data_IF_658202206069
#
_entry.id   IF_658202206069
#
_cell.length_a   1.000
_cell.length_b   1.000
_cell.length_c   1.000
_cell.angle_alpha   90.00
_cell.angle_beta   90.00
_cell.angle_gamma   90.00
#
_symmetry.space_group_name_H-M   'P 1'
#
loop_
_entity.id
_entity.type
_entity.pdbx_description
1 polymer ?
#
# COMPACT_ATOMS: atom_id res chain seq x y z
N UNK A 1 -32.87 -1.64 18.66
CA UNK A 1 -31.73 -2.61 18.49
C UNK A 1 -30.54 -2.48 17.36
N UNK A 2 -29.70 -2.82 18.91
CA UNK A 2 -28.43 -2.53 18.97
C UNK A 2 -27.96 -2.98 17.33
N UNK A 3 -27.43 -2.12 16.62
CA UNK A 3 -26.77 -1.91 15.05
C UNK A 3 -25.20 -2.37 15.88
N UNK A 4 -25.21 -3.82 15.75
CA UNK A 4 -24.20 -5.26 16.19
C UNK A 4 -22.81 -4.59 15.17
N UNK A 5 -21.98 -4.15 15.93
CA UNK A 5 -20.72 -4.52 15.51
C UNK A 5 -20.52 -5.63 14.63
N UNK A 6 -20.14 -5.52 13.05
CA UNK A 6 -19.75 -6.53 12.27
C UNK A 6 -18.40 -7.25 12.42
N UNK A 7 -17.94 -7.18 13.57
CA UNK A 7 -16.12 -7.23 13.68
C UNK A 7 -16.30 -8.18 14.82
N UNK A 8 -16.15 -9.84 14.38
CA UNK A 8 -15.16 -10.74 15.29
C UNK A 8 -14.35 -10.62 14.84
N UNK A 9 -12.91 -10.81 15.86
CA UNK A 9 -11.69 -10.48 16.01
C UNK A 9 -11.61 -11.76 15.12
N UNK A 10 -11.80 -12.99 15.04
CA UNK A 10 -11.64 -13.95 13.76
C UNK A 10 -11.75 -13.59 12.19
N UNK A 11 -12.79 -12.56 12.24
CA UNK A 11 -12.81 -11.72 10.59
C UNK A 11 -11.44 -11.17 10.26
N UNK A 12 -11.28 -10.30 11.20
CA UNK A 12 -10.28 -9.29 11.55
C UNK A 12 -8.64 -10.13 11.06
N UNK A 13 -8.54 -10.65 11.43
CA UNK A 13 -7.12 -11.83 11.20
C UNK A 13 -7.45 -12.32 10.10
N UNK A 14 -8.35 -13.24 9.33
CA UNK A 14 -8.54 -13.47 7.86
C UNK A 14 -8.60 -12.73 6.83
N UNK A 15 -8.61 -11.00 6.92
CA UNK A 15 -8.75 -9.79 6.11
C UNK A 15 -7.50 -9.61 6.53
N UNK A 16 -6.68 -9.68 7.17
CA UNK A 16 -5.13 -9.68 7.77
C UNK A 16 -3.99 -10.19 7.25
N UNK A 17 -4.75 -11.55 7.16
CA UNK A 17 -3.85 -12.43 6.54
C UNK A 17 -4.29 -12.81 5.01
N UNK A 18 -5.29 -12.71 4.67
CA UNK A 18 -5.60 -12.19 3.03
C UNK A 18 -4.61 -11.16 2.85
N UNK A 19 -4.50 -9.96 3.58
CA UNK A 19 -3.74 -9.22 2.77
C UNK A 19 -2.57 -8.95 3.00
N UNK A 20 -1.84 -9.87 3.31
CA UNK A 20 -0.43 -10.16 3.47
C UNK A 20 0.05 -11.38 2.40
N UNK A 21 -1.34 -12.42 2.07
CA UNK A 21 -1.26 -13.39 1.32
C UNK A 21 -0.70 -13.30 0.21
N UNK A 22 0.63 -13.89 -0.16
CA UNK A 22 1.59 -14.24 -1.34
C UNK A 22 0.21 -15.26 -2.38
N UNK A 23 -0.40 -14.94 -2.99
CA UNK A 23 -0.94 -15.97 -3.94
C UNK A 23 -0.98 -15.86 -5.28
N UNK A 24 0.39 -15.42 -5.81
CA UNK A 24 0.93 -15.64 -7.38
C UNK A 24 1.61 -16.32 -6.69
N UNK A 25 2.04 -17.38 -8.40
CA UNK A 25 3.20 -17.87 -9.06
C UNK A 25 3.33 -17.72 -10.32
N UNK A 26 3.61 -16.82 -10.21
CA UNK A 26 4.25 -15.98 -11.86
C UNK A 26 5.99 -16.55 -12.21
N UNK A 27 5.62 -16.55 -13.05
CA UNK A 27 7.04 -17.56 -14.08
C UNK A 27 8.00 -16.09 -14.46
N UNK A 28 9.51 -15.64 -13.87
CA UNK A 28 10.19 -15.39 -14.51
C UNK A 28 10.13 -14.87 -15.80
N UNK A 29 9.80 -13.45 -16.45
CA UNK A 29 9.60 -13.10 -17.87
C UNK A 29 10.66 -13.01 -18.51
N UNK A 30 10.97 -14.01 -19.74
CA UNK A 30 12.52 -13.94 -19.83
C UNK A 30 13.19 -12.82 -20.64
N UNK A 31 12.67 -11.66 -20.35
CA UNK A 31 13.24 -10.12 -20.05
C UNK A 31 13.57 -9.66 -19.01
N UNK A 32 12.67 -10.14 -17.85
CA UNK A 32 13.71 -9.84 -16.33
C UNK A 32 15.12 -9.87 -16.24
N UNK A 33 16.20 -9.54 -16.34
CA UNK A 33 17.49 -9.88 -15.96
C UNK A 33 17.65 -9.26 -14.63
N UNK A 34 18.61 -10.06 -13.93
CA UNK A 34 18.57 -10.02 -12.28
C UNK A 34 20.02 -9.87 -12.37
N UNK A 35 21.04 -8.84 -12.17
CA UNK A 35 22.25 -8.94 -11.88
C UNK A 35 23.31 -8.11 -10.47
N UNK A 36 24.28 -8.28 -10.40
CA UNK A 36 25.02 -7.50 -8.90
C UNK A 36 25.47 -6.28 -9.12
N UNK A 37 25.93 -5.34 -8.76
CA UNK A 37 26.02 -3.88 -8.35
C UNK A 37 26.84 -3.58 -7.31
N UNK A 38 28.13 -3.54 -7.33
CA UNK A 38 28.46 -2.63 -6.24
C UNK A 38 28.63 -1.22 -5.87
N UNK A 39 27.74 -0.76 -5.46
CA UNK A 39 27.67 0.39 -4.98
C UNK A 39 28.03 0.98 -3.63
N UNK A 40 28.63 2.35 -3.99
CA UNK A 40 29.45 3.16 -2.46
C UNK A 40 28.11 3.83 -1.87
N UNK A 41 27.61 3.82 -0.39
CA UNK A 41 26.74 4.77 -0.09
C UNK A 41 26.82 6.00 -0.91
N UNK A 42 27.50 7.07 -0.94
CA UNK A 42 27.92 8.13 -2.30
C UNK A 42 27.17 7.99 -3.05
N UNK A 43 27.61 7.07 -4.05
CA UNK A 43 26.57 6.83 -5.02
C UNK A 43 25.42 6.48 -4.77
N UNK A 44 24.96 5.99 -3.94
CA UNK A 44 23.59 5.57 -3.01
C UNK A 44 22.60 7.14 -3.19
N UNK A 45 23.37 7.85 -2.28
CA UNK A 45 22.95 9.27 -1.97
C UNK A 45 22.90 9.96 -3.52
N UNK A 46 24.01 9.88 -4.21
CA UNK A 46 23.89 10.83 -5.82
C UNK A 46 22.59 10.33 -5.99
N UNK A 47 22.39 9.26 -7.05
CA UNK A 47 21.01 8.01 -7.04
C UNK A 47 19.88 8.73 -6.75
N UNK A 48 19.51 9.32 -5.21
CA UNK A 48 18.56 9.60 -4.63
C UNK A 48 18.65 11.27 -4.80
N UNK A 49 19.74 12.44 -4.62
CA UNK A 49 19.48 13.41 -4.91
C UNK A 49 19.01 13.57 -6.44
N UNK A 50 19.62 12.86 -7.28
CA UNK A 50 19.15 12.90 -8.94
C UNK A 50 17.51 12.17 -9.22
N UNK A 51 17.35 12.28 -8.19
CA UNK A 51 15.60 11.47 -8.37
C UNK A 51 15.68 9.94 -8.91
N UNK A 52 16.49 9.17 -9.03
CA UNK A 52 16.93 8.19 -10.08
C UNK A 52 16.64 7.06 -9.06
N UNK A 53 16.83 7.26 -7.41
CA UNK A 53 16.56 5.94 -6.19
C UNK A 53 15.43 6.78 -5.77
N UNK A 54 14.45 5.86 -5.45
CA UNK A 54 13.07 6.23 -4.57
C UNK A 54 13.12 5.46 -3.57
N UNK A 55 13.70 6.50 -2.63
CA UNK A 55 13.89 5.63 -0.88
C UNK A 55 12.31 5.81 -0.27
N UNK A 56 11.42 6.91 -0.50
CA UNK A 56 10.34 7.59 0.22
C UNK A 56 9.67 7.71 -0.51
N UNK A 57 9.13 6.57 -1.28
CA UNK A 57 7.83 6.75 -1.84
C UNK A 57 6.50 7.07 -0.98
N UNK A 58 5.99 8.16 -1.27
CA UNK A 58 4.56 8.51 -0.16
C UNK A 58 4.05 7.03 -0.47
N UNK A 59 4.42 5.45 -0.87
CA UNK A 59 3.30 4.61 -0.77
C UNK A 59 4.03 3.18 -0.14
N UNK A 60 5.42 3.64 0.59
CA UNK A 60 6.17 2.60 1.40
C UNK A 60 5.81 2.84 2.84
N UNK A 61 5.93 1.95 3.48
CA UNK A 61 5.55 1.97 5.17
C UNK A 61 6.95 3.32 6.21
N UNK A 62 6.49 4.25 6.57
CA UNK A 62 7.07 4.70 7.49
C UNK A 62 8.48 3.98 7.96
N UNK A 63 9.61 4.65 8.05
CA UNK A 63 11.10 3.84 8.44
C UNK A 63 10.39 3.40 9.87
N UNK A 64 9.93 2.20 10.61
CA UNK A 64 10.04 1.29 11.18
C UNK A 64 11.15 0.92 12.48
N UNK A 65 12.50 1.22 11.37
CA UNK A 65 13.81 1.14 12.58
C UNK A 65 13.55 2.60 13.27
N UNK A 66 13.67 1.93 15.18
CA UNK A 66 13.67 2.82 15.75
C UNK A 66 15.28 3.29 15.88
N UNK A 67 15.29 4.82 16.37
CA UNK A 67 16.55 5.42 16.17
C UNK A 67 18.06 4.68 16.62
N UNK A 68 17.69 3.70 17.29
CA UNK A 68 19.03 2.74 18.04
C UNK A 68 19.10 2.01 16.66
N UNK A 69 18.53 1.18 16.01
CA UNK A 69 18.56 0.44 15.00
C UNK A 69 19.13 1.07 14.12
N UNK A 70 18.91 2.45 14.06
CA UNK A 70 19.23 3.14 12.62
C UNK A 70 21.42 3.57 12.83
N UNK A 71 20.73 3.94 14.03
CA UNK A 71 22.21 4.44 14.79
C UNK A 71 23.25 3.09 14.73
N UNK A 72 23.10 1.90 15.33
CA UNK A 72 23.98 0.71 15.21
C UNK A 72 24.22 0.24 13.71
N UNK A 73 23.24 1.13 12.77
CA UNK A 73 23.51 0.27 11.49
C UNK A 73 24.78 1.20 10.48
N UNK A 74 24.58 2.58 11.08
CA UNK A 74 25.89 3.46 10.83
C UNK A 74 26.93 3.11 11.46
N UNK A 75 26.94 2.86 12.73
CA UNK A 75 28.26 2.12 13.47
C UNK A 75 28.78 1.24 12.60
N UNK A 76 27.99 0.52 12.14
CA UNK A 76 28.29 -1.09 11.48
C UNK A 76 29.37 -0.63 9.91
N UNK A 77 28.58 0.52 9.32
CA UNK A 77 28.98 1.10 8.04
C UNK A 77 30.62 1.77 8.37
N UNK A 78 30.78 2.71 9.54
CA UNK A 78 32.10 3.24 10.37
C UNK A 78 32.97 2.05 10.58
N UNK A 79 32.70 1.43 10.83
CA UNK A 79 33.55 -0.04 11.25
C UNK A 79 34.00 -1.20 10.05
N UNK A 80 33.38 -0.74 8.97
CA UNK A 80 33.47 -1.73 7.49
C UNK A 80 32.79 -3.12 8.11
N UNK A 81 31.64 -3.48 8.66
CA UNK A 81 31.15 -4.62 8.69
C UNK A 81 30.60 -5.09 7.95
N UNK A 82 30.31 -6.67 7.19
CA UNK A 82 29.86 -7.41 6.43
C UNK A 82 27.81 -6.75 6.47
N UNK A 83 27.93 -6.37 5.54
CA UNK A 83 26.23 -5.01 5.17
C UNK A 83 25.84 -6.38 4.34
N UNK A 84 24.42 -6.83 4.66
CA UNK A 84 23.48 -8.02 3.50
C UNK A 84 23.50 -7.36 2.62
N UNK A 85 23.44 -7.91 1.32
CA UNK A 85 22.99 -7.51 0.16
C UNK A 85 21.60 -6.77 0.13
N UNK A 86 21.23 -5.86 -0.69
CA UNK A 86 20.22 -4.97 -0.91
C UNK A 86 19.12 -5.26 -1.89
N UNK A 87 18.19 -4.85 -2.69
CA UNK A 87 17.43 -5.02 -3.68
C UNK A 87 16.60 -4.16 -4.31
N UNK A 88 17.23 -4.03 -5.50
CA UNK A 88 16.36 -2.98 -5.97
C UNK A 88 15.88 -3.08 -7.88
N UNK A 89 14.54 -2.75 -7.97
CA UNK A 89 13.88 -2.50 -9.18
C UNK A 89 14.85 -1.78 -10.01
N UNK A 90 15.52 -1.99 -11.51
CA UNK A 90 15.52 -0.57 -12.24
C UNK A 90 14.41 -1.07 -13.47
N UNK A 91 13.89 0.05 -13.62
CA UNK A 91 12.97 0.52 -15.34
C UNK A 91 14.24 0.82 -15.78
N UNK A 92 14.11 0.19 -16.77
CA UNK A 92 14.91 0.77 -18.09
C UNK A 92 14.60 2.03 -18.75
N UNK A 93 13.11 1.86 -18.76
CA UNK A 93 12.40 2.71 -20.13
C UNK A 93 12.60 4.12 -19.52
N UNK A 94 12.53 4.52 -17.66
CA UNK A 94 12.49 5.54 -17.27
C UNK A 94 13.94 5.51 -16.14
N UNK A 95 14.73 5.10 -16.29
CA UNK A 95 16.05 4.97 -15.33
C UNK A 95 15.50 5.32 -14.00
N UNK A 96 14.45 4.71 -13.32
CA UNK A 96 14.08 5.13 -11.95
C UNK A 96 14.31 3.67 -11.54
N UNK A 97 14.65 3.85 -10.11
CA UNK A 97 15.13 2.45 -9.01
C UNK A 97 13.76 2.28 -8.11
N UNK A 98 13.40 1.44 -7.63
CA UNK A 98 12.84 1.31 -6.44
C UNK A 98 13.24 -0.38 -5.54
N UNK A 99 13.26 0.51 -4.37
CA UNK A 99 13.82 0.06 -3.38
C UNK A 99 12.83 -1.59 -2.96
N UNK A 100 12.87 -3.01 -3.49
CA UNK A 100 12.87 -3.89 -3.24
C UNK A 100 12.82 -4.99 -2.00
N UNK A 101 14.30 -5.15 -1.20
CA UNK A 101 14.50 -4.96 -0.22
C UNK A 101 15.60 -4.17 0.59
N UNK A 102 15.40 -3.75 1.93
CA UNK A 102 16.98 -2.64 2.20
C UNK A 102 16.27 -1.23 2.32
N UNK A 103 14.80 -1.17 2.46
CA UNK A 103 14.75 0.06 2.95
C UNK A 103 15.11 0.66 3.58
N UNK A 104 15.25 0.76 5.22
CA UNK A 104 15.66 1.31 5.81
C UNK A 104 17.18 0.78 5.89
N UNK A 105 17.66 -0.04 5.43
CA UNK A 105 19.68 0.48 5.19
C UNK A 105 19.52 1.87 4.29
N UNK A 106 18.73 1.52 3.32
CA UNK A 106 18.63 2.81 2.20
C UNK A 106 18.95 4.29 3.21
N UNK A 107 17.42 4.34 3.34
CA UNK A 107 17.03 5.47 4.31
C UNK A 107 18.06 6.07 5.37
N UNK A 108 18.47 4.68 6.23
CA UNK A 108 19.57 5.68 7.46
C UNK A 108 20.99 6.01 6.33
N UNK A 109 21.52 5.49 5.79
CA UNK A 109 22.43 5.73 5.05
C UNK A 109 21.77 7.30 4.12
N UNK A 110 20.88 7.86 3.20
CA UNK A 110 20.94 8.43 2.67
C UNK A 110 20.25 9.74 4.03
N UNK A 111 20.01 9.42 4.90
CA UNK A 111 19.92 10.30 6.03
C UNK A 111 21.00 11.18 6.95
N UNK A 112 21.78 9.70 7.00
CA UNK A 112 23.34 9.74 7.37
C UNK A 112 24.14 10.83 6.10
N UNK A 113 23.92 10.97 5.58
CA UNK A 113 24.79 11.69 4.28
C UNK A 113 23.66 13.36 3.59
N UNK A 114 22.90 13.37 4.35
CA UNK A 114 21.88 14.21 3.57
C UNK A 114 21.45 15.59 4.81
N UNK A 115 21.22 14.82 6.07
CA UNK A 115 20.62 15.78 7.51
C UNK A 115 22.10 15.50 8.34
N UNK A 116 22.68 16.68 8.26
CA UNK A 116 23.62 17.26 9.37
C UNK A 116 23.45 17.49 10.73
N UNK A 117 22.32 17.86 11.17
CA UNK A 117 21.65 17.66 11.72
C UNK A 117 20.73 16.45 13.03
N UNK A 118 20.84 15.30 11.88
CA UNK A 118 20.65 14.17 12.55
C UNK A 118 21.59 13.61 13.47
N UNK A 119 21.11 13.57 14.68
CA UNK A 119 21.92 13.02 16.11
C UNK A 119 20.97 11.25 16.36
N UNK A 120 22.97 10.76 16.16
CA UNK A 120 22.89 9.47 16.93
C UNK A 120 22.18 8.83 18.18
N UNK A 121 22.03 8.33 18.00
CA UNK A 121 21.55 7.29 19.38
C UNK A 121 22.53 7.18 20.65
N UNK A 122 22.08 7.82 22.01
CA UNK A 122 23.12 7.26 22.92
C UNK A 122 23.17 6.14 23.47
N UNK A 123 24.09 5.07 23.20
CA UNK A 123 24.07 3.87 23.17
C UNK A 123 25.30 3.09 23.37
N UNK A 124 25.67 2.31 24.20
CA UNK A 124 27.27 1.86 25.08
C UNK A 124 27.25 1.15 24.44
N UNK A 125 26.85 0.31 22.93
CA UNK A 125 27.75 -0.73 21.78
C UNK A 125 28.15 0.37 20.80
N UNK A 126 28.23 1.58 20.57
CA UNK A 126 28.66 2.43 19.67
C UNK A 126 30.08 2.93 19.92
N UNK A 127 30.79 3.37 18.82
CA UNK A 127 31.86 4.37 18.86
C UNK A 127 31.60 5.33 19.44
N UNK A 128 32.65 5.63 20.15
CA UNK A 128 32.73 6.79 21.07
C UNK A 128 32.76 8.19 20.32
N UNK A 129 33.39 8.16 19.28
CA UNK A 129 33.60 9.19 18.42
C UNK A 129 31.86 9.73 17.80
N UNK A 130 31.36 8.50 17.85
CA UNK A 130 30.07 9.17 17.10
C UNK A 130 28.75 9.03 17.74
N UNK A 131 28.54 7.88 18.71
CA UNK A 131 27.56 7.90 19.91
C UNK A 131 27.23 9.52 20.56
N UNK A 132 25.85 10.18 20.56
CA UNK A 132 25.30 10.95 20.77
C UNK A 132 25.52 12.19 20.33
N UNK A 133 26.11 11.93 18.37
CA UNK A 133 26.83 13.20 18.26
C UNK A 133 25.57 13.31 17.17
N UNK A 134 25.73 14.58 16.56
CA UNK A 134 25.14 15.03 15.20
C UNK A 134 25.88 14.61 14.00
N UNK A 135 25.13 14.36 13.02
CA UNK A 135 26.19 13.88 11.48
C UNK A 135 27.07 14.76 11.45
N UNK A 136 26.98 16.47 11.49
CA UNK A 136 27.72 18.00 11.07
C UNK A 136 28.88 17.59 12.07
N UNK A 137 28.57 16.85 13.28
CA UNK A 137 29.83 16.85 14.22
C UNK A 137 30.78 15.92 13.76
N UNK A 138 30.59 14.87 13.54
CA UNK A 138 31.24 13.56 13.17
C UNK A 138 32.22 14.01 11.88
N UNK A 139 31.39 14.68 11.24
CA UNK A 139 32.24 15.13 9.98
C UNK A 139 33.36 15.97 9.87
N UNK A 140 32.56 17.01 10.80
CA UNK A 140 34.18 17.92 11.23
C UNK A 140 35.16 17.39 12.19
N UNK A 141 34.82 16.85 12.95
CA UNK A 141 35.78 16.91 13.80
C UNK A 141 36.05 15.03 14.32
N UNK A 142 35.60 14.17 13.05
CA UNK A 142 35.83 12.67 12.78
C UNK A 142 35.69 12.51 11.50
N UNK A 143 36.27 13.67 10.63
CA UNK A 143 36.35 13.31 8.81
C UNK A 143 36.13 11.76 8.48
N UNK A 144 37.36 10.94 8.98
CA UNK A 144 38.02 9.51 8.12
C UNK A 144 36.26 8.73 8.73
N UNK A 145 35.89 9.02 10.12
CA UNK A 145 34.45 8.51 9.98
C UNK A 145 33.45 8.61 9.27
N UNK A 146 33.30 9.28 8.69
CA UNK A 146 32.67 10.03 7.57
C UNK A 146 32.73 9.53 6.27
N UNK A 147 33.94 9.81 6.05
CA UNK A 147 34.57 9.12 4.67
C UNK A 147 34.31 7.74 4.67
N UNK A 148 34.85 6.95 5.86
CA UNK A 148 34.13 5.98 5.92
C UNK A 148 32.71 5.24 5.29
N UNK A 149 31.82 5.74 6.17
CA UNK A 149 31.07 5.37 5.65
C UNK A 149 30.08 6.27 4.48
N UNK A 150 30.82 7.18 3.63
CA UNK A 150 30.58 7.32 2.39
C UNK A 150 31.20 6.55 1.10
N UNK A 151 32.47 5.95 1.77
CA UNK A 151 33.07 5.10 0.58
C UNK A 151 32.85 3.95 1.29
N UNK A 152 32.15 3.17 2.11
CA UNK A 152 31.13 2.01 2.44
C UNK A 152 30.50 1.23 0.74
N UNK A 153 31.28 0.16 0.35
CA UNK A 153 30.68 -0.83 -0.82
C UNK A 153 29.73 -1.37 -0.49
N UNK A 154 28.24 -1.46 -0.65
CA UNK A 154 27.30 -2.34 -0.59
C UNK A 154 27.02 -3.20 -2.00
N UNK A 155 26.94 -4.60 -1.64
CA UNK A 155 26.28 -4.92 -3.01
C UNK A 155 24.86 -5.17 -3.17
N UNK A 156 24.34 -4.54 -4.56
CA UNK A 156 22.88 -4.33 -4.63
C UNK A 156 22.61 -4.97 -5.81
N UNK A 157 21.60 -6.03 -5.82
CA UNK A 157 21.02 -7.00 -6.78
C UNK A 157 20.28 -6.49 -7.41
N UNK A 158 20.13 -5.77 -8.70
CA UNK A 158 19.52 -4.95 -9.27
C UNK A 158 18.36 -5.77 -10.05
N UNK A 159 17.11 -5.68 -10.46
CA UNK A 159 16.29 -6.32 -11.16
C UNK A 159 15.96 -5.37 -12.20
N UNK A 160 16.72 -5.55 -13.74
CA UNK A 160 16.16 -4.83 -14.29
C UNK A 160 15.01 -5.27 -15.19
N UNK A 161 13.63 -4.06 -15.14
CA UNK A 161 12.18 -4.49 -16.07
C UNK A 161 12.05 -3.38 -16.78
N UNK A 162 10.78 -3.75 -17.34
CA UNK A 162 9.92 -3.22 -18.09
C UNK A 162 8.69 -2.64 -17.37
N UNK A 163 8.44 -1.74 -16.69
CA UNK A 163 7.35 -0.83 -16.28
C UNK A 163 5.58 -0.85 -16.70
N UNK A 164 5.93 -1.01 -18.20
CA UNK A 164 5.26 -0.62 -18.80
C UNK A 164 4.53 -2.25 -19.23
N UNK A 165 5.26 -3.11 -18.88
CA UNK A 165 4.65 -4.38 -19.27
C UNK A 165 4.39 -5.16 -17.95
N UNK A 166 2.97 -5.60 -18.02
CA UNK A 166 2.38 -6.06 -16.86
C UNK A 166 2.88 -7.65 -16.37
N UNK A 167 3.49 -8.72 -16.80
CA UNK A 167 4.20 -9.46 -17.08
C UNK A 167 5.17 -9.00 -15.61
N UNK A 168 6.66 -8.01 -16.17
CA UNK A 168 7.37 -7.79 -15.50
C UNK A 168 6.44 -7.13 -13.96
N UNK A 169 5.51 -6.38 -14.03
CA UNK A 169 4.92 -5.78 -12.96
C UNK A 169 4.32 -6.82 -11.99
N UNK A 170 3.38 -7.52 -12.45
CA UNK A 170 3.36 -9.17 -11.54
C UNK A 170 4.38 -10.22 -11.07
N UNK A 171 5.57 -10.22 -11.61
CA UNK A 171 6.63 -10.73 -11.30
C UNK A 171 7.27 -9.97 -9.87
N UNK A 172 7.21 -8.83 -10.44
CA UNK A 172 8.18 -7.54 -9.63
C UNK A 172 7.11 -7.83 -7.93
N UNK A 173 5.78 -8.27 -8.28
CA UNK A 173 4.85 -8.12 -7.26
C UNK A 173 5.20 -9.51 -6.55
N UNK A 174 5.30 -10.71 -7.26
CA UNK A 174 6.06 -12.10 -6.39
C UNK A 174 7.28 -12.01 -5.77
N UNK A 175 8.06 -11.39 -6.23
CA UNK A 175 9.74 -11.08 -5.71
C UNK A 175 9.46 -10.06 -4.45
N UNK A 176 8.78 -9.01 -4.38
CA UNK A 176 8.59 -8.13 -3.31
C UNK A 176 7.88 -8.98 -2.05
N UNK A 177 6.98 -9.78 -2.42
CA UNK A 177 6.67 -10.82 -1.47
C UNK A 177 7.58 -11.81 -1.07
N UNK A 178 8.40 -11.82 -1.56
CA UNK A 178 9.57 -13.25 -1.41
C UNK A 178 10.30 -12.79 -0.82
N UNK A 179 11.08 -11.17 -0.86
CA UNK A 179 11.78 -11.04 -0.25
C UNK A 179 11.54 -10.51 1.09
N UNK A 180 10.53 -9.56 1.31
CA UNK A 180 10.27 -9.03 2.47
C UNK A 180 9.65 -9.86 3.65
N UNK A 181 10.60 -11.13 3.63
CA UNK A 181 10.00 -12.14 4.29
C UNK A 181 10.84 -12.00 5.69
N UNK A 182 11.96 -11.48 5.91
CA UNK A 182 12.66 -10.80 6.89
C UNK A 182 11.80 -9.67 7.40
N UNK A 183 11.44 -9.52 8.64
CA UNK A 183 10.74 -8.71 9.87
C UNK A 183 9.63 -8.22 9.49
N UNK A 184 9.12 -7.34 9.59
CA UNK A 184 7.57 -6.85 9.12
C UNK A 184 7.08 -7.43 8.04
N UNK A 185 6.02 -8.30 7.52
CA UNK A 185 5.42 -8.20 6.31
C UNK A 185 4.69 -6.66 5.33
N UNK A 186 5.36 -6.59 4.61
CA UNK A 186 4.67 -5.64 3.22
C UNK A 186 3.33 -6.28 3.22
N UNK A 187 2.27 -5.59 3.36
CA UNK A 187 0.94 -5.52 2.84
C UNK A 187 0.85 -5.94 1.13
N UNK A 188 0.01 -6.05 0.52
CA UNK A 188 -0.21 -6.48 -0.57
C UNK A 188 -0.71 -5.10 -1.49
N UNK A 189 -1.29 -3.89 -0.44
CA UNK A 189 -1.03 -2.69 -0.96
C UNK A 189 -0.18 -1.85 -1.18
N UNK A 190 0.26 -1.87 0.00
CA UNK A 190 2.06 -1.65 0.42
C UNK A 190 2.98 -1.93 -0.91
N UNK A 191 2.92 -2.92 -1.59
CA UNK A 191 3.69 -3.44 -2.50
C UNK A 191 2.68 -2.69 -3.85
N UNK A 192 1.68 -3.06 -4.45
CA UNK A 192 1.48 -2.17 -5.04
C UNK A 192 1.34 -0.54 -5.36
N UNK A 193 1.76 -0.29 -4.24
CA UNK A 193 1.86 1.05 -4.09
C UNK A 193 2.62 1.44 -4.79
N UNK A 194 4.47 0.69 -4.43
CA UNK A 194 5.73 0.76 -5.12
C UNK A 194 5.69 0.43 -6.74
N UNK A 195 5.00 -0.56 -7.56
CA UNK A 195 5.03 -1.36 -8.62
C UNK A 195 3.64 -0.55 -9.56
N UNK A 196 3.12 0.21 -8.67
CA UNK A 196 2.11 0.89 -10.04
C UNK A 196 1.74 2.34 -9.41
N UNK A 197 3.14 3.23 -8.83
CA UNK A 197 2.99 4.41 -8.40
C UNK A 197 2.70 5.29 -9.63
N UNK A 198 1.83 6.27 -9.37
CA UNK A 198 1.14 7.33 -10.63
C UNK A 198 0.31 8.03 -10.12
N UNK A 199 -0.40 8.79 -10.94
CA UNK A 199 -1.93 9.07 -10.63
C UNK A 199 -3.20 8.56 -10.33
N UNK A 200 -3.33 7.54 -10.70
CA UNK A 200 -4.27 6.73 -10.27
C UNK A 200 -3.84 6.36 -8.58
N UNK A 201 -2.65 5.44 -8.61
CA UNK A 201 -2.82 5.72 -6.91
C UNK A 201 -2.51 6.12 -6.07
N UNK A 202 -2.38 8.30 -6.65
CA UNK A 202 -2.43 9.59 -6.10
C UNK A 202 -4.03 9.29 -5.63
N UNK A 203 -4.56 9.19 -7.02
CA UNK A 203 -5.83 9.70 -6.52
C UNK A 203 -6.52 9.13 -5.33
N UNK A 204 -6.04 6.78 -5.11
CA UNK A 204 -6.99 6.46 -4.02
C UNK A 204 -6.15 7.24 -2.72
N UNK A 205 -5.67 7.75 -2.60
CA UNK A 205 -4.89 8.66 -1.43
C UNK A 205 -5.06 9.64 -1.11
N UNK A 206 -5.71 10.19 -2.49
CA UNK A 206 -6.15 11.59 -2.05
C UNK A 206 -7.65 11.77 -1.57
N UNK A 207 -8.77 10.49 -2.43
CA UNK A 207 -10.03 10.09 -1.74
C UNK A 207 -10.25 9.85 -0.07
N UNK A 208 -9.00 8.95 0.18
CA UNK A 208 -8.73 8.49 1.66
C UNK A 208 -8.88 9.87 2.77
N UNK A 209 -7.81 11.04 2.14
CA UNK A 209 -7.31 12.12 2.74
C UNK A 209 -8.37 13.06 2.69
N UNK A 210 -9.22 13.22 2.20
CA UNK A 210 -10.70 13.78 1.98
C UNK A 210 -11.98 13.59 2.89
N UNK A 211 -11.88 14.82 2.86
CA UNK A 211 -13.13 15.35 4.81
C UNK A 211 -14.23 14.07 4.21
N UNK A 212 -14.84 14.02 3.09
CA UNK A 212 -16.20 13.35 2.92
C UNK A 212 -16.13 11.35 3.45
N UNK A 213 -14.86 11.67 3.03
CA UNK A 213 -13.85 10.00 3.25
C UNK A 213 -13.68 9.89 5.06
N UNK A 214 -13.10 10.88 5.52
CA UNK A 214 -13.10 10.97 6.98
C UNK A 214 -13.93 10.76 7.49
N UNK A 215 -15.35 11.91 7.38
CA UNK A 215 -16.17 11.67 7.73
C UNK A 215 -17.11 10.70 8.24
N UNK A 216 -17.01 10.06 6.91
CA UNK A 216 -18.22 8.93 6.25
C UNK A 216 -17.15 7.57 7.24
N UNK A 217 -16.09 7.30 7.13
CA UNK A 217 -15.41 6.28 8.07
C UNK A 217 -14.61 6.43 9.43
N UNK A 218 -15.07 7.27 10.10
CA UNK A 218 -14.53 7.90 11.15
C UNK A 218 -12.87 7.92 11.36
N UNK A 219 -12.04 8.18 10.02
CA UNK A 219 -10.63 8.14 10.32
C UNK A 219 -9.90 8.62 11.67
N UNK A 220 -9.59 8.17 11.61
CA UNK A 220 -8.02 8.76 13.34
C UNK A 220 -7.16 9.18 12.26
N UNK A 221 -7.04 10.29 12.34
CA UNK A 221 -5.75 10.68 11.86
C UNK A 221 -4.21 10.33 12.16
N UNK A 222 -4.30 10.07 13.71
CA UNK A 222 -3.08 9.31 14.60
C UNK A 222 -2.94 8.22 14.49
N UNK A 223 -4.09 7.89 13.89
CA UNK A 223 -4.32 6.01 13.61
C UNK A 223 -3.21 5.57 11.98
N UNK A 224 -2.54 5.03 12.15
CA UNK A 224 -1.66 4.17 11.29
C UNK A 224 -2.96 2.88 10.49
N UNK A 225 -3.15 3.41 9.25
CA UNK A 225 -4.13 2.34 8.66
C UNK A 225 -3.53 1.25 7.57
N UNK A 226 -2.17 1.00 7.41
CA UNK A 226 -1.09 0.43 6.51
C UNK A 226 -2.11 0.02 5.29
N UNK A 227 -2.62 1.42 4.60
CA UNK A 227 -3.03 1.33 3.61
C UNK A 227 -4.36 0.63 3.32
N UNK A 228 -4.94 0.11 4.09
CA UNK A 228 -6.19 -0.18 4.19
C UNK A 228 -7.34 0.21 3.31
N UNK A 229 -7.20 1.70 3.75
CA UNK A 229 -8.55 2.51 3.22
C UNK A 229 -8.76 2.52 1.92
N UNK A 230 -7.05 2.68 1.19
CA UNK A 230 -6.55 2.80 -0.06
C UNK A 230 -7.04 1.42 -0.89
N UNK A 231 -6.99 0.37 -0.39
CA UNK A 231 -7.09 -0.94 -0.59
C UNK A 231 -8.30 -1.24 -0.93
N UNK A 232 -9.55 -0.47 -0.03
CA UNK A 232 -10.87 -0.69 0.26
C UNK A 232 -11.13 -0.06 -0.80
N UNK A 233 -11.25 1.14 -1.12
CA UNK A 233 -11.05 1.73 -2.75
C UNK A 233 -10.94 1.61 -4.00
N UNK A 234 -9.71 0.82 -3.87
CA UNK A 234 -9.39 0.07 -4.93
C UNK A 234 -10.46 -1.20 -5.15
N UNK A 235 -10.64 -1.86 -4.03
CA UNK A 235 -12.26 -3.01 -3.93
C UNK A 235 -12.86 -2.63 -4.80
N UNK A 236 -14.00 -1.53 -3.98
CA UNK A 236 -14.72 -0.58 -4.19
C UNK A 236 -14.91 -0.61 -6.05
N UNK A 237 -13.49 0.12 -6.87
CA UNK A 237 -13.58 0.54 -8.12
C UNK A 237 -13.77 -0.53 -8.76
N UNK A 238 -12.55 -1.90 -8.43
CA UNK A 238 -12.30 -2.94 -9.58
C UNK A 238 -13.66 -3.85 -9.33
N UNK A 239 -14.22 -3.85 -8.34
CA UNK A 239 -15.26 -4.54 -8.11
C UNK A 239 -16.92 -3.99 -8.97
N UNK A 240 -16.98 -2.68 -8.52
CA UNK A 240 -17.78 -1.81 -9.53
C UNK A 240 -17.53 -2.13 -10.66
N UNK A 241 -16.93 -1.90 -11.08
CA UNK A 241 -15.92 -2.15 -12.77
C UNK A 241 -16.62 -3.62 -13.37
N UNK A 242 -16.21 -4.14 -12.58
CA UNK A 242 -16.22 -6.15 -13.42
C UNK A 242 -16.26 -7.19 -12.50
N UNK A 243 -16.88 -6.93 -11.27
CA UNK A 243 -17.27 -8.16 -10.52
C UNK A 243 -17.87 -9.76 -11.13
N UNK A 244 -18.19 -9.66 -11.88
CA UNK A 244 -19.29 -10.72 -12.82
C UNK A 244 -17.70 -11.67 -13.47
N UNK A 245 -16.47 -11.04 -13.85
CA UNK A 245 -15.33 -11.60 -14.33
C UNK A 245 -14.13 -12.04 -13.33
N UNK A 246 -15.02 -11.59 -12.26
CA UNK A 246 -13.80 -12.24 -11.07
C UNK A 246 -13.48 -13.52 -10.75
N UNK A 247 -12.21 -13.80 -10.83
CA UNK A 247 -11.91 -15.30 -11.04
C UNK A 247 -10.99 -15.73 -9.97
N UNK A 248 -10.24 -14.64 -9.00
CA UNK A 248 -9.66 -14.80 -8.22
C UNK A 248 -8.12 -14.59 -9.00
N UNK A 249 -7.02 -14.74 -7.69
CA UNK A 249 -7.09 -14.50 -6.40
C UNK A 249 -7.18 -12.96 -6.68
N UNK A 250 -7.65 -12.38 -5.02
CA UNK A 250 -7.96 -11.02 -4.95
C UNK A 250 -6.66 -10.22 -5.30
N UNK A 251 -5.27 -10.61 -5.17
CA UNK A 251 -4.36 -9.80 -4.89
C UNK A 251 -4.44 -9.72 -7.27
N UNK A 252 -4.46 -10.37 -7.87
CA UNK A 252 -4.32 -10.68 -9.61
C UNK A 252 -5.52 -9.73 -9.53
N UNK A 253 -6.53 -10.00 -9.05
CA UNK A 253 -7.43 -8.63 -9.55
C UNK A 253 -7.28 -7.59 -9.35
N UNK A 254 -6.91 -7.46 -8.46
CA UNK A 254 -6.82 -5.86 -8.18
C UNK A 254 -5.31 -5.32 -8.55
N UNK A 255 -4.37 -6.09 -8.49
CA UNK A 255 -3.22 -5.87 -9.73
C UNK A 255 -3.20 -5.47 -11.04
N UNK A 256 -4.71 -6.70 -11.58
CA UNK A 256 -4.80 -6.09 -12.90
C UNK A 256 -5.42 -4.87 -13.16
N UNK A 257 -6.54 -4.52 -11.56
CA UNK A 257 -7.23 -3.21 -12.28
C UNK A 257 -6.46 -1.90 -11.83
N UNK A 258 -5.16 -1.97 -10.85
CA UNK A 258 -4.07 -0.74 -11.02
C UNK A 258 -3.27 -0.92 -12.23
N UNK A 259 -2.52 -2.07 -13.27
CA UNK A 259 -2.09 -1.99 -14.91
C UNK A 259 -3.22 -1.49 -15.71
N UNK A 260 -4.54 -1.60 -15.26
CA UNK A 260 -5.72 -0.93 -16.70
C UNK A 260 -5.68 0.72 -16.44
N UNK A 261 -4.74 0.90 -15.04
CA UNK A 261 -5.04 2.51 -14.83
C UNK A 261 -3.64 3.37 -15.17
N UNK A 262 -2.32 2.65 -15.60
CA UNK A 262 -1.17 2.95 -15.60
C UNK A 262 -0.61 3.89 -16.39
N UNK A 263 -1.55 3.88 -17.38
CA UNK A 263 -1.43 5.06 -19.15
C UNK A 263 -2.59 5.63 -19.17
N UNK A 264 -3.10 5.56 -18.30
CA UNK A 264 -4.62 6.57 -18.72
C UNK A 264 -4.29 8.34 -18.53
N UNK A 265 -4.77 8.82 -19.19
CA UNK A 265 -5.12 10.19 -18.71
C UNK A 265 -5.63 11.01 -17.73
N UNK A 266 -5.57 12.11 -17.30
CA UNK A 266 -6.03 12.48 -15.60
C UNK A 266 -7.68 12.55 -16.20
N UNK A 267 -8.24 13.02 -17.30
CA UNK A 267 -9.98 12.80 -17.56
C UNK A 267 -10.54 11.44 -17.29
N UNK A 268 -9.74 10.24 -17.37
CA UNK A 268 -10.31 8.72 -17.32
C UNK A 268 -10.15 8.52 -15.37
N UNK A 269 -9.24 8.89 -14.93
CA UNK A 269 -8.51 9.06 -13.51
C UNK A 269 -9.80 9.63 -12.48
N UNK A 270 -10.19 11.33 -12.86
CA UNK A 270 -11.22 11.49 -12.82
C UNK A 270 -12.46 11.10 -12.93
N UNK A 271 -12.86 10.30 -13.90
CA UNK A 271 -14.00 9.75 -13.87
C UNK A 271 -13.93 9.52 -12.13
N UNK A 272 -13.28 7.87 -12.30
CA UNK A 272 -12.92 7.06 -11.09
C UNK A 272 -13.11 7.78 -9.43
N UNK A 273 -12.19 8.85 -9.36
CA UNK A 273 -12.14 9.95 -8.43
C UNK A 273 -13.68 10.50 -8.28
N UNK A 274 -14.47 10.43 -9.09
CA UNK A 274 -15.95 11.15 -9.12
C UNK A 274 -16.79 10.27 -8.96
N UNK A 275 -16.56 9.20 -9.30
CA UNK A 275 -17.74 7.93 -8.99
C UNK A 275 -17.54 7.49 -7.90
N UNK A 276 -16.47 7.21 -6.89
CA UNK A 276 -16.03 6.90 -5.53
C UNK A 276 -16.65 8.40 -4.74
N UNK A 277 -16.33 9.31 -4.85
CA UNK A 277 -16.27 10.59 -4.45
C UNK A 277 -17.95 10.82 -3.92
N UNK A 278 -18.59 10.75 -5.14
CA UNK A 278 -19.98 10.67 -5.29
C UNK A 278 -20.85 9.47 -4.26
N UNK A 279 -20.14 8.60 -4.50
CA UNK A 279 -20.47 7.59 -3.52
C UNK A 279 -20.54 7.47 -2.05
N UNK A 280 -19.55 7.97 -1.61
CA UNK A 280 -19.21 8.53 -0.75
C UNK A 280 -20.17 9.61 0.13
N UNK A 281 -20.11 10.62 -0.39
CA UNK A 281 -21.21 11.35 0.16
C UNK A 281 -22.80 11.29 -0.22
N UNK A 282 -22.88 10.06 -1.42
CA UNK A 282 -24.45 9.62 -1.13
C UNK A 282 -24.87 8.52 0.02
N UNK A 283 -23.74 8.03 0.74
CA UNK A 283 -24.13 6.90 1.53
C UNK A 283 -23.70 7.89 2.80
N UNK A 284 -22.96 8.79 3.07
CA UNK A 284 -22.94 9.50 3.95
C UNK A 284 -24.61 10.07 4.29
N UNK A 285 -24.74 11.26 3.15
CA UNK A 285 -25.96 12.76 3.53
C UNK A 285 -27.39 11.24 3.36
N UNK A 286 -27.37 10.43 2.67
CA UNK A 286 -28.43 9.92 2.04
C UNK A 286 -28.75 8.22 2.87
N UNK A 287 -28.09 7.91 3.44
CA UNK A 287 -27.87 6.80 3.55
C UNK A 287 -27.90 6.77 5.49
N UNK A 288 -27.06 7.60 5.60
CA UNK A 288 -26.50 7.41 7.42
C UNK A 288 -27.29 9.00 7.68
N UNK A 289 -27.85 10.08 7.29
CA UNK A 289 -28.10 11.19 7.41
C UNK A 289 -27.05 11.88 8.17
N UNK A 290 -25.91 11.66 7.56
CA UNK A 290 -24.50 12.85 7.66
C UNK A 290 -23.80 11.67 9.48
N UNK A 291 -24.14 10.99 9.54
CA UNK A 291 -23.91 10.06 11.07
C UNK A 291 -22.66 9.26 10.31
N UNK A 292 -21.18 8.74 11.25
CA UNK A 292 -20.60 8.16 10.28
C UNK A 292 -20.93 6.33 9.82
N UNK A 293 -20.67 5.90 9.33
CA UNK A 293 -20.49 4.24 8.87
C UNK A 293 -20.24 3.48 10.41
N UNK A 294 -21.22 2.53 10.54
CA UNK A 294 -20.86 1.68 11.85
C UNK A 294 -19.46 0.58 11.07
N UNK A 295 -18.77 0.25 11.91
CA UNK A 295 -17.65 -0.73 11.56
C UNK A 295 -18.18 -1.94 10.96
N UNK A 296 -17.95 -1.84 9.91
CA UNK A 296 -17.96 -3.39 8.73
C UNK A 296 -17.11 -3.76 8.39
N UNK A 297 -17.60 -5.25 8.52
CA UNK A 297 -15.81 -5.75 7.27
C UNK A 297 -15.92 -4.88 5.93
N UNK A 298 -14.56 -5.31 5.41
CA UNK A 298 -14.23 -5.20 3.93
C UNK A 298 -14.91 -5.57 2.62
N UNK A 299 -15.71 -6.56 3.33
CA UNK A 299 -16.98 -7.28 2.20
C UNK A 299 -17.89 -6.75 2.16
N UNK A 300 -18.68 -6.53 3.40
CA UNK A 300 -19.72 -5.26 3.71
C UNK A 300 -20.02 -4.35 3.07
N UNK A 301 -18.59 -3.40 3.07
CA UNK A 301 -18.38 -2.41 2.90
C UNK A 301 -18.42 -1.97 1.21
N UNK A 302 -17.74 -3.11 0.42
CA UNK A 302 -17.56 -3.10 -0.67
C UNK A 302 -18.72 -3.22 -1.24
N UNK A 303 -19.89 -4.14 -0.83
CA UNK A 303 -21.29 -4.63 -1.06
C UNK A 303 -22.15 -3.27 -1.49
N UNK A 304 -21.71 -2.76 -0.39
CA UNK A 304 -22.53 -1.48 -0.16
C UNK A 304 -22.55 -0.81 -0.99
N UNK A 305 -21.17 0.08 -1.26
CA UNK A 305 -20.76 0.80 -2.26
C UNK A 305 -20.81 0.49 -3.49
N UNK A 306 -20.77 -1.20 -4.06
CA UNK A 306 -20.75 -1.52 -5.20
C UNK A 306 -22.08 -1.40 -5.72
N UNK A 307 -23.15 -1.98 -4.68
CA UNK A 307 -24.97 -1.85 -4.80
C UNK A 307 -25.52 -0.19 -4.90
N UNK A 308 -24.53 0.44 -4.63
CA UNK A 308 -24.89 2.05 -4.43
C UNK A 308 -24.08 2.26 -6.04
N UNK A 309 -23.03 2.16 -6.72
CA UNK A 309 -22.65 2.51 -7.35
C UNK A 309 -23.60 2.07 -8.74
N UNK A 310 -23.47 0.95 -9.08
CA UNK A 310 -23.76 0.01 -9.92
C UNK A 310 -25.56 0.86 -10.42
N UNK A 311 -26.50 1.24 -8.88
CA UNK A 311 -27.85 1.93 -9.15
C UNK A 311 -28.00 3.15 -8.85
N UNK A 312 -26.73 4.33 -8.75
CA UNK A 312 -26.83 5.71 -8.71
C UNK A 312 -27.75 6.23 -9.30
N UNK A 313 -28.19 6.32 -10.49
CA UNK A 313 -29.29 7.07 -11.18
C UNK A 313 -30.36 6.45 -10.68
N UNK A 314 -30.79 5.39 -10.24
CA UNK A 314 -32.37 4.86 -9.89
C UNK A 314 -32.00 5.64 -8.52
N UNK A 315 -31.33 5.51 -7.20
CA UNK A 315 -31.04 5.75 -6.40
C UNK A 315 -31.38 7.10 -6.04
N UNK A 316 -30.38 8.01 -6.50
CA UNK A 316 -30.59 9.32 -6.69
C UNK A 316 -32.56 9.84 -7.23
N UNK A 317 -32.85 9.17 -7.66
CA UNK A 317 -34.27 9.28 -7.68
C UNK A 317 -35.13 8.71 -7.07
N UNK A 318 -34.94 8.17 -6.11
CA UNK A 318 -35.34 7.44 -4.80
C UNK A 318 -35.39 7.83 -3.69
N UNK A 319 -36.50 7.94 -3.20
CA UNK A 319 -37.10 8.55 -1.88
C UNK A 319 -36.02 8.34 -0.65
N UNK A 320 -35.48 8.90 0.25
CA UNK A 320 -34.86 8.38 0.79
C UNK A 320 -35.10 7.44 2.08
N UNK A 321 -36.76 7.06 2.71
CA UNK A 321 -37.08 6.09 3.10
C UNK A 321 -36.78 4.34 2.65
N UNK A 322 -36.90 4.68 1.10
CA UNK A 322 -36.32 3.53 0.43
C UNK A 322 -35.13 2.95 0.48
N UNK A 323 -33.95 4.36 0.28
CA UNK A 323 -32.70 3.98 0.13
C UNK A 323 -32.46 3.58 1.38
N UNK A 324 -32.85 3.87 2.49
CA UNK A 324 -32.38 3.57 3.59
C UNK A 324 -33.20 1.89 4.09
N UNK A 325 -34.26 1.71 3.74
CA UNK A 325 -34.69 0.84 3.59
C UNK A 325 -33.81 -0.72 2.58
N UNK A 326 -33.14 -0.60 1.55
CA UNK A 326 -32.35 -1.20 0.86
C UNK A 326 -30.68 -0.95 1.89
N UNK A 327 -30.58 -0.14 2.31
CA UNK A 327 -29.30 -0.32 3.33
C UNK A 327 -29.86 -1.42 4.47
N UNK A 328 -30.75 -1.09 5.28
CA UNK A 328 -31.34 -1.93 6.08
C UNK A 328 -31.20 -3.53 5.79
N UNK A 329 -31.93 -3.57 4.57
CA UNK A 329 -31.99 -5.04 3.90
C UNK A 329 -30.75 -5.73 3.68
N UNK A 330 -30.00 -5.04 3.28
CA UNK A 330 -27.97 -5.05 2.86
C UNK A 330 -27.78 -6.08 4.16
N UNK A 331 -27.71 -4.42 5.50
CA UNK A 331 -27.47 -5.01 6.55
C UNK A 331 -27.92 -6.85 7.47
N UNK A 332 -28.94 -6.65 6.81
CA UNK A 332 -29.62 -7.96 7.49
C UNK A 332 -29.76 -9.29 6.13
N UNK A 333 -29.16 -9.22 5.61
CA UNK A 333 -29.06 -10.71 4.53
C UNK A 333 -27.97 -11.32 5.58
N UNK A 334 -28.28 -12.04 4.93
CA UNK A 334 -27.25 -13.89 5.66
C UNK A 334 -26.11 -13.90 4.65
N UNK A 335 -26.11 -13.43 3.86
CA UNK A 335 -24.68 -13.09 2.79
C UNK A 335 -23.81 -12.64 3.37
N UNK A 336 -24.08 -11.66 4.59
CA UNK A 336 -23.21 -10.91 5.08
C UNK A 336 -23.12 -10.82 6.60
N UNK A 337 -23.63 -12.16 7.10
CA UNK A 337 -23.51 -12.44 8.73
C UNK A 337 -22.13 -13.14 8.67
N UNK A 338 -21.56 -13.14 10.16
CA UNK A 338 -20.20 -13.14 10.04
C UNK A 338 -19.77 -14.92 10.09
N UNK A 339 -20.67 -15.70 9.94
CA UNK A 339 -20.37 -16.94 9.43
C UNK A 339 -20.36 -17.31 7.73
N UNK A 340 -21.12 -16.23 7.11
CA UNK A 340 -21.09 -16.36 5.73
C UNK A 340 -19.60 -15.55 5.65
N UNK A 341 -19.51 -14.81 5.56
CA UNK A 341 -17.94 -14.38 5.80
C UNK A 341 -16.68 -14.66 6.04
N UNK A 342 -16.94 -15.76 6.82
CA UNK A 342 -15.74 -16.25 7.18
C UNK A 342 -15.76 -18.00 6.11
N UNK A 343 -16.65 -18.09 5.69
CA UNK A 343 -16.46 -19.27 4.82
C UNK A 343 -16.12 -18.64 2.85
N UNK A 344 -14.86 -18.33 2.77
CA UNK A 344 -14.57 -17.74 1.88
C UNK A 344 -14.81 -16.21 1.09
N UNK A 345 -14.20 -15.16 2.15
CA UNK A 345 -13.91 -14.00 1.53
C UNK A 345 -13.51 -13.71 0.78
N UNK A 346 -12.18 -13.98 -0.32
CA UNK A 346 -12.14 -13.80 -1.54
C UNK A 346 -12.89 -14.85 -2.90
N UNK A 347 -13.16 -15.85 -2.22
CA UNK A 347 -13.53 -17.11 -3.24
C UNK A 347 -14.91 -16.27 -4.22
N UNK A 348 -14.39 -16.55 -5.63
CA UNK A 348 -15.07 -16.24 -6.90
C UNK A 348 -16.17 -16.56 -6.40
N UNK A 349 -16.98 -17.27 -6.42
CA UNK A 349 -18.76 -17.63 -6.25
C UNK A 349 -19.22 -16.69 -5.07
N UNK A 350 -18.36 -16.91 -3.86
CA UNK A 350 -19.35 -16.31 -2.51
C UNK A 350 -19.17 -14.77 -2.84
N UNK A 351 -17.91 -13.99 -3.29
CA UNK A 351 -17.60 -12.94 -3.64
C UNK A 351 -18.85 -12.60 -4.64
N UNK A 352 -18.99 -13.13 -5.74
CA UNK A 352 -20.15 -12.97 -6.55
C UNK A 352 -21.45 -12.81 -6.50
N UNK A 353 -21.66 -13.82 -5.52
CA UNK A 353 -23.32 -13.90 -5.08
C UNK A 353 -23.16 -12.86 -3.58
N UNK A 354 -22.39 -12.22 -3.17
CA UNK A 354 -22.44 -11.25 -2.28
C UNK A 354 -22.54 -9.69 -2.97
N UNK A 355 -22.10 -9.57 -4.12
CA UNK A 355 -22.05 -8.48 -4.74
C UNK A 355 -23.36 -8.23 -5.97
N UNK A 356 -23.16 -9.84 -6.50
CA UNK A 356 -24.71 -9.73 -7.18
C UNK A 356 -26.13 -9.12 -6.16
N UNK A 357 -26.08 -10.11 -5.10
CA UNK A 357 -27.21 -9.71 -4.15
C UNK A 357 -27.05 -8.02 -3.43
N UNK A 358 -26.09 -7.13 -3.30
CA UNK A 358 -25.95 -5.61 -3.02
C UNK A 358 -26.01 -5.11 -4.33
N UNK A 359 -26.51 -5.31 -5.47
CA UNK A 359 -26.81 -4.90 -6.45
C UNK A 359 -28.08 -5.16 -6.61
N UNK A 360 -29.23 -5.98 -6.49
CA UNK A 360 -30.39 -6.25 -6.39
C UNK A 360 -31.25 -5.30 -5.36
N UNK A 361 -30.89 -5.59 -3.92
CA UNK A 361 -31.12 -4.74 -3.28
C UNK A 361 -31.60 -2.89 -3.36
N UNK A 362 -30.34 -2.53 -3.88
CA UNK A 362 -30.12 -1.15 -4.13
C UNK A 362 -30.74 -1.31 -5.75
N UNK A 363 -31.64 -2.20 -6.53
CA UNK A 363 -32.12 -1.88 -7.62
C UNK A 363 -33.67 -1.98 -7.35
N UNK A 364 -33.87 -1.94 -5.90
CA UNK A 364 -35.60 -2.25 -5.68
C UNK A 364 -35.87 -1.02 -5.57
#
# INVERSE_FOLDING_TARGET
>A
MSDTTEYDDELEKKEEALAAADETDETPPADIVAFNELRSCSDLKRLYDAGQLDVQPDYQRDIVWQPSQQTRFIDSLAKQLPIPSMCISLDYKTEKRQIVDGLQRMSAIIKFLSDGKWRLSNLQDIDKRIVNKTVEHIERENPEIYSRVQNTVIPVTVLRCDLSKRSHQEYLFTIFHRLNTGGMKLNNQEIRNCIYSGSFNDMLKDVVASQDFVDLFDVNPERKYRFSNEELILRILAFSDNFDNYKGPLSKHLNAYMAKFREKDEKTIDAQRKIISDAVKFIYNTVLDGEPLPRLSKATSEALFVGVIRNQQKLLASDKKQVKKSYKALRSDPLFSIESLKEGLAAPDRVKSRLTRAVEIFSQ
#
